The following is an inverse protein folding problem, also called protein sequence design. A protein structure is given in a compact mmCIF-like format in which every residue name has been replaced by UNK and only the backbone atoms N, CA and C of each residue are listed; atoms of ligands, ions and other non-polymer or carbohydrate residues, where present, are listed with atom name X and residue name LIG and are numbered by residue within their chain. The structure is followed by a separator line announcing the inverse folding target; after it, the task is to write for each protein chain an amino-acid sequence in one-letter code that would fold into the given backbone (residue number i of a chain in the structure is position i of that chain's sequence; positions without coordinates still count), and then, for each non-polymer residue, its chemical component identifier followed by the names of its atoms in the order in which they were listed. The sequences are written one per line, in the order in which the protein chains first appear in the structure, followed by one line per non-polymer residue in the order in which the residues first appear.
data_IF_853877462418
#
_entry.id   IF_853877462418
#
_cell.length_a   1.000
_cell.length_b   1.000
_cell.length_c   1.000
_cell.angle_alpha   90.00
_cell.angle_beta   90.00
_cell.angle_gamma   90.00
#
_symmetry.space_group_name_H-M   'P 1'
#
loop_
_entity.id
_entity.type
_entity.pdbx_description
1 polymer ?
#
# COMPACT_ATOMS: atom_id res chain seq x y z
N UNK A 1 -23.39 9.62 -11.42
CA UNK A 1 -22.77 9.09 -9.93
C UNK A 1 -21.40 8.34 -10.34
N UNK A 2 -20.70 8.94 -10.35
CA UNK A 2 -18.89 7.77 -10.84
C UNK A 2 -18.90 6.82 -9.67
N UNK A 3 -18.96 5.78 -10.32
CA UNK A 3 -19.01 4.46 -8.93
C UNK A 3 -17.13 4.48 -8.80
N UNK A 4 -16.74 4.25 -7.68
CA UNK A 4 -15.61 4.09 -6.99
C UNK A 4 -15.28 3.10 -7.51
N UNK A 5 -13.77 3.37 -8.50
CA UNK A 5 -12.90 2.54 -8.66
C UNK A 5 -13.12 0.76 -7.68
N UNK A 6 -13.59 -0.61 -8.38
CA UNK A 6 -13.85 -1.82 -7.74
C UNK A 6 -12.50 -2.35 -7.70
N UNK A 7 -11.95 -2.35 -6.38
CA UNK A 7 -10.48 -3.13 -5.98
C UNK A 7 -9.93 -3.91 -6.84
N UNK A 8 -10.94 -5.41 -7.55
CA UNK A 8 -10.67 -6.32 -8.56
C UNK A 8 -9.98 -5.65 -9.90
N UNK A 9 -10.48 -4.61 -10.02
CA UNK A 9 -10.63 -4.01 -11.56
C UNK A 9 -9.12 -3.22 -11.39
N UNK A 10 -8.46 -2.81 -10.03
CA UNK A 10 -7.32 -2.32 -9.55
C UNK A 10 -5.98 -3.32 -9.36
N UNK A 11 -6.39 -4.81 -8.95
CA UNK A 11 -5.48 -5.46 -8.61
C UNK A 11 -5.48 -6.22 -10.42
N UNK A 12 -6.05 -6.29 -11.03
CA UNK A 12 -5.64 -6.47 -12.71
C UNK A 12 -4.11 -5.84 -12.89
N UNK A 13 -3.76 -4.57 -12.54
CA UNK A 13 -2.90 -4.05 -12.77
C UNK A 13 -1.13 -4.44 -12.56
N UNK A 14 -0.87 -4.53 -13.24
CA UNK A 14 0.41 -5.61 -13.35
C UNK A 14 1.78 -4.62 -14.04
N UNK A 15 2.71 -4.85 -13.65
CA UNK A 15 3.99 -4.45 -13.81
C UNK A 15 5.26 -5.17 -13.80
N UNK A 16 5.17 -6.28 -14.35
CA UNK A 16 6.15 -7.25 -13.93
C UNK A 16 7.87 -7.01 -14.24
N UNK A 17 7.95 -5.79 -14.53
CA UNK A 17 9.16 -5.16 -15.44
C UNK A 17 9.72 -4.98 -13.95
N UNK A 18 9.07 -3.67 -13.30
CA UNK A 18 9.10 -3.14 -12.35
C UNK A 18 9.42 -4.18 -10.91
N UNK A 19 8.37 -4.99 -10.69
CA UNK A 19 8.65 -6.28 -9.76
C UNK A 19 9.61 -6.84 -10.15
N UNK A 20 10.22 -7.17 -10.86
CA UNK A 20 11.35 -8.39 -11.83
C UNK A 20 12.56 -7.42 -10.97
N UNK A 21 12.58 -6.34 -10.92
CA UNK A 21 13.93 -5.14 -10.88
C UNK A 21 14.01 -4.91 -9.30
N UNK A 22 12.86 -4.59 -8.99
CA UNK A 22 12.37 -4.93 -7.48
C UNK A 22 13.18 -5.94 -6.55
N UNK A 23 12.38 -7.45 -7.23
CA UNK A 23 12.82 -8.71 -6.65
C UNK A 23 14.62 -9.03 -6.56
N UNK A 24 15.29 -8.27 -7.60
CA UNK A 24 16.61 -8.09 -8.20
C UNK A 24 17.28 -7.41 -6.89
N UNK A 25 16.83 -6.23 -6.56
CA UNK A 25 17.46 -5.07 -5.60
C UNK A 25 17.39 -5.52 -4.31
N UNK A 26 16.34 -6.73 -3.81
CA UNK A 26 16.27 -7.18 -2.76
C UNK A 26 16.20 -8.90 -2.39
N UNK A 27 17.35 -8.98 -2.60
CA UNK A 27 17.24 -10.55 -2.84
C UNK A 27 16.83 -11.40 -1.15
N UNK A 28 16.68 -11.00 -0.62
CA UNK A 28 16.20 -11.49 0.82
C UNK A 28 14.73 -12.08 0.26
N UNK A 29 13.88 -11.87 -0.77
CA UNK A 29 12.75 -11.77 -1.42
C UNK A 29 12.63 -12.81 -2.57
N UNK A 30 11.78 -13.78 -2.47
CA UNK A 30 11.64 -14.05 -3.54
C UNK A 30 10.90 -13.30 -4.92
N UNK A 31 11.03 -13.33 -6.66
CA UNK A 31 10.01 -13.19 -7.17
C UNK A 31 8.24 -12.94 -6.82
N UNK A 32 8.04 -14.22 -6.53
CA UNK A 32 6.81 -14.42 -5.96
C UNK A 32 6.43 -13.44 -4.60
N UNK A 33 7.20 -13.20 -3.19
CA UNK A 33 7.11 -12.68 -2.47
C UNK A 33 7.08 -10.79 -3.32
N UNK A 34 7.88 -10.66 -3.84
CA UNK A 34 7.50 -9.04 -4.71
C UNK A 34 6.45 -9.21 -5.44
N UNK A 35 5.95 -10.13 -6.24
CA UNK A 35 4.41 -9.75 -6.70
C UNK A 35 3.40 -9.65 -6.00
N UNK A 36 2.97 -10.89 -4.56
CA UNK A 36 2.23 -10.76 -3.49
C UNK A 36 2.30 -9.10 -2.97
N UNK A 37 3.62 -8.45 -2.62
CA UNK A 37 3.85 -7.27 -2.27
C UNK A 37 3.34 -6.06 -3.52
N UNK A 38 3.92 -6.18 -4.65
CA UNK A 38 2.92 -5.41 -5.23
C UNK A 38 1.56 -5.38 -5.54
N UNK A 39 0.38 -6.45 -5.15
CA UNK A 39 -0.67 -6.49 -4.95
C UNK A 39 -1.40 -5.76 -3.82
N UNK A 40 -0.25 -6.56 -2.58
CA UNK A 40 -0.61 -5.82 -1.11
C UNK A 40 -0.49 -4.01 -1.70
N UNK A 41 0.79 -3.40 -2.72
CA UNK A 41 0.53 -2.27 -2.38
C UNK A 41 -0.64 -1.53 -3.12
N UNK A 42 -0.87 -2.33 -4.57
CA UNK A 42 -2.11 -1.69 -4.82
C UNK A 42 -3.48 -1.71 -3.97
N UNK A 43 -3.52 -2.52 -2.75
CA UNK A 43 -4.58 -2.95 -2.27
C UNK A 43 -4.47 -1.73 -1.39
N UNK A 44 -3.93 -1.53 -0.97
CA UNK A 44 -3.39 -0.34 0.24
C UNK A 44 -3.41 1.02 -0.47
N UNK A 45 -3.29 1.35 -1.89
CA UNK A 45 -3.72 2.33 -2.75
C UNK A 45 -4.88 2.98 -2.65
N UNK A 46 -5.72 1.66 -3.19
CA UNK A 46 -7.08 1.50 -3.12
C UNK A 46 -7.94 2.10 -1.75
N UNK A 47 -7.62 1.30 -0.61
CA UNK A 47 -7.82 1.66 0.51
C UNK A 47 -7.60 2.88 0.97
N UNK A 48 -6.38 3.66 1.13
CA UNK A 48 -6.05 4.94 0.99
C UNK A 48 -7.17 6.06 0.51
N UNK A 49 -7.63 5.62 -1.06
CA UNK A 49 -8.36 6.58 -1.38
C UNK A 49 -10.17 6.29 -1.01
N UNK A 50 -10.18 5.06 -1.24
CA UNK A 50 -11.50 4.70 -0.59
C UNK A 50 -11.97 5.49 1.07
N UNK A 51 -10.86 5.42 2.22
CA UNK A 51 -11.10 5.88 3.25
C UNK A 51 -11.25 7.19 2.77
N UNK A 52 -10.19 8.23 1.98
CA UNK A 52 -9.98 9.87 1.74
C UNK A 52 -11.76 9.93 1.08
N UNK A 53 -12.26 8.81 0.96
CA UNK A 53 -13.85 9.01 0.58
C UNK A 53 -15.02 9.88 1.33
N UNK A 54 -13.90 9.00 2.31
CA UNK A 54 -15.26 8.88 3.75
C UNK A 54 -14.42 9.86 4.64
N UNK A 55 -13.55 10.76 4.33
CA UNK A 55 -12.85 11.93 5.07
C UNK A 55 -11.76 11.19 6.55
N UNK A 56 -11.47 9.81 5.88
CA UNK A 56 -10.65 9.21 6.96
C UNK A 56 -9.05 9.25 6.66
N UNK A 57 -8.45 8.81 7.38
CA UNK A 57 -6.74 9.27 6.74
C UNK A 57 -6.49 8.33 6.66
N UNK A 58 -5.20 8.00 5.67
CA UNK A 58 -4.38 6.24 5.96
C UNK A 58 -3.00 7.03 6.04
N UNK A 59 -1.89 5.95 6.89
CA UNK A 59 -1.05 6.40 6.89
C UNK A 59 0.09 5.13 6.83
N UNK A 60 1.23 4.89 6.45
CA UNK A 60 2.55 4.58 5.87
C UNK A 60 3.35 4.25 7.76
N UNK A 61 3.23 3.04 8.50
CA UNK A 61 3.86 2.63 9.68
C UNK A 61 4.27 1.63 9.55
N UNK A 62 5.46 1.65 10.69
CA UNK A 62 5.47 0.11 11.26
C UNK A 62 5.90 -0.90 10.51
N UNK A 63 4.73 -2.45 10.46
CA UNK A 63 5.12 -3.03 9.44
C UNK A 63 4.54 -2.89 8.06
N UNK A 64 3.84 -1.31 7.33
CA UNK A 64 3.44 -1.30 6.37
C UNK A 64 4.72 -0.64 5.30
N UNK A 65 5.78 -0.42 6.19
CA UNK A 65 6.99 0.30 5.55
C UNK A 65 7.75 -0.34 4.04
N UNK A 66 7.31 -1.62 4.10
CA UNK A 66 7.81 -2.18 2.98
C UNK A 66 7.08 -2.12 1.77
N UNK A 67 6.00 -1.57 1.86
CA UNK A 67 4.76 -1.62 1.03
C UNK A 67 5.16 0.41 0.49
N UNK A 68 5.68 1.26 1.55
CA UNK A 68 6.18 2.14 1.30
C UNK A 68 7.58 2.57 0.24
N UNK A 69 8.88 1.42 0.61
CA UNK A 69 9.87 1.10 0.12
C UNK A 69 9.41 0.49 -1.62
N UNK A 70 8.38 -0.70 -1.53
CA UNK A 70 8.42 -0.38 -3.52
C UNK A 70 7.60 0.91 -3.84
N UNK A 71 6.98 1.55 -3.02
CA UNK A 71 6.28 2.60 -3.72
C UNK A 71 6.78 3.49 -3.99
N UNK A 72 7.95 3.78 -3.44
CA UNK A 72 9.21 4.83 -4.24
C UNK A 72 9.75 4.15 -4.76
N UNK A 73 10.33 3.32 -4.81
CA UNK A 73 10.78 2.12 -5.71
C UNK A 73 9.99 2.22 -7.52
N UNK A 74 8.60 2.59 -7.63
CA UNK A 74 7.91 2.84 -8.52
C UNK A 74 7.73 4.15 -8.83
N UNK A 75 7.73 5.08 -7.82
CA UNK A 75 7.91 6.75 -8.23
C UNK A 75 9.26 6.92 -9.19
N UNK A 76 10.18 6.34 -8.09
CA UNK A 76 11.75 6.73 -9.12
C UNK A 76 12.29 5.91 -9.83
N UNK A 77 11.89 5.05 -10.62
CA UNK A 77 12.35 4.01 -11.32
C UNK A 77 11.74 3.90 -12.78
N UNK A 78 10.28 4.36 -12.96
CA UNK A 78 9.78 4.17 -14.03
C UNK A 78 8.48 5.53 -14.59
N UNK A 79 8.10 5.87 -15.52
CA UNK A 79 7.38 6.64 -15.84
C UNK A 79 5.64 6.10 -15.79
N UNK A 80 5.67 5.33 -15.70
CA UNK A 80 4.34 4.45 -15.53
C UNK A 80 3.63 4.37 -14.30
N UNK A 81 4.33 5.14 -13.11
CA UNK A 81 3.77 5.81 -12.25
C UNK A 81 3.21 6.66 -12.07
N UNK A 82 2.97 7.82 -13.37
CA UNK A 82 2.15 8.86 -13.71
C UNK A 82 1.14 8.23 -14.56
N UNK A 83 1.12 7.58 -15.65
CA UNK A 83 0.30 6.87 -16.00
C UNK A 83 -0.61 6.06 -15.78
N UNK A 84 -0.45 5.12 -14.48
CA UNK A 84 -1.01 4.87 -13.62
C UNK A 84 -2.03 5.88 -12.69
N UNK A 85 -1.41 6.71 -12.79
CA UNK A 85 -2.16 7.69 -11.43
C UNK A 85 -3.06 8.24 -11.95
N UNK A 86 -2.96 8.83 -13.43
CA UNK A 86 -3.63 9.20 -14.17
C UNK A 86 -5.19 8.18 -14.58
N UNK A 87 -4.70 7.00 -15.00
CA UNK A 87 -5.45 6.20 -15.34
C UNK A 87 -6.60 5.76 -14.18
N UNK A 88 -6.24 5.36 -13.23
CA UNK A 88 -7.37 5.30 -12.18
C UNK A 88 -7.48 6.31 -11.16
N UNK A 89 -6.90 7.34 -10.84
CA UNK A 89 -7.45 8.02 -10.27
C UNK A 89 -8.12 9.52 -10.98
N UNK A 90 -7.73 10.05 -11.78
CA UNK A 90 -7.62 10.95 -12.91
C UNK A 90 -6.52 11.79 -12.34
N UNK A 91 -5.64 11.59 -11.30
CA UNK A 91 -4.65 12.56 -10.55
C UNK A 91 -3.77 12.25 -10.29
N UNK A 92 -2.49 12.38 -9.98
CA UNK A 92 -1.48 12.16 -9.16
C UNK A 92 -1.59 11.97 -7.81
N UNK A 93 -1.56 10.43 -7.60
CA UNK A 93 -1.66 10.05 -5.88
C UNK A 93 -0.12 10.29 -5.46
N UNK A 94 -0.49 11.48 -4.89
CA UNK A 94 0.95 11.96 -3.89
C UNK A 94 1.11 11.17 -2.99
N UNK A 95 2.68 11.40 -2.65
CA UNK A 95 3.20 10.64 -1.37
C UNK A 95 3.72 12.29 -0.52
N UNK A 96 2.74 12.23 0.60
CA UNK A 96 3.25 13.22 1.42
C UNK A 96 4.08 13.26 2.22
N UNK A 97 5.05 13.74 2.54
CA UNK A 97 6.20 14.08 3.33
C UNK A 97 5.87 14.19 4.41
N UNK A 98 5.88 13.57 5.73
CA UNK A 98 6.20 14.16 7.14
C UNK A 98 7.20 15.02 7.65
N UNK A 99 6.94 15.94 8.16
CA UNK A 99 8.01 16.79 8.69
C UNK A 99 8.73 16.41 9.76
N UNK A 100 10.10 16.07 9.66
CA UNK A 100 10.60 15.75 10.74
C UNK A 100 10.74 16.17 11.86
N UNK A 101 10.52 15.04 13.10
CA UNK A 101 9.92 15.38 14.33
C UNK A 101 8.25 15.63 15.05
N UNK A 102 7.62 15.93 13.38
CA UNK A 102 6.33 15.94 13.17
C UNK A 102 5.61 14.51 12.84
N UNK A 103 6.09 13.54 12.78
CA UNK A 103 5.88 12.14 12.21
C UNK A 103 4.40 12.04 12.82
N UNK A 104 3.11 11.59 12.19
CA UNK A 104 1.95 11.40 12.92
C UNK A 104 2.16 9.76 13.67
N UNK A 105 1.37 10.53 15.19
CA UNK A 105 1.73 9.22 15.63
C UNK A 105 -0.01 8.15 16.33
N UNK A 106 -0.05 7.41 15.53
CA UNK A 106 -1.57 6.68 14.88
C UNK A 106 -1.76 6.25 16.75
N UNK A 107 -2.92 6.74 16.99
CA UNK A 107 -3.68 6.17 18.43
C UNK A 107 -4.07 4.57 17.74
N UNK A 108 -4.30 4.06 18.81
CA UNK A 108 -4.98 2.99 18.99
C UNK A 108 -6.27 2.86 18.34
N UNK A 109 -7.27 4.26 18.69
CA UNK A 109 -8.47 4.38 18.16
C UNK A 109 -8.31 4.31 16.33
N UNK A 110 -7.49 4.93 16.06
CA UNK A 110 -7.07 5.25 13.95
C UNK A 110 -6.54 3.58 13.92
N UNK A 111 -5.58 3.42 14.32
CA UNK A 111 -5.16 2.18 14.19
C UNK A 111 -6.28 0.70 14.16
N UNK A 112 -7.09 0.54 15.13
CA UNK A 112 -8.44 -0.21 15.22
C UNK A 112 -9.04 0.03 14.02
N UNK A 113 -9.36 1.38 13.59
CA UNK A 113 -10.61 1.91 12.12
C UNK A 113 -10.11 1.74 10.98
N UNK A 114 -8.41 2.00 11.39
CA UNK A 114 -7.67 1.29 9.67
C UNK A 114 -7.67 -0.03 9.49
N UNK A 115 -7.48 -0.63 10.73
CA UNK A 115 -7.60 -2.55 10.27
C UNK A 115 -9.13 -2.82 10.55
N UNK A 116 -9.99 -2.38 10.59
CA UNK A 116 -11.68 -3.12 10.44
C UNK A 116 -11.13 -2.80 8.79
N UNK A 117 -11.23 -1.81 8.11
CA UNK A 117 -11.71 -1.09 6.95
C UNK A 117 -10.57 -2.46 6.37
N UNK A 118 -9.29 -2.38 6.36
CA UNK A 118 -8.58 -3.43 5.83
C UNK A 118 -8.97 -4.85 6.25
N UNK A 119 -9.09 -5.19 7.27
CA UNK A 119 -9.81 -6.66 7.05
C UNK A 119 -11.14 -6.89 6.11
N UNK A 120 -12.15 -5.88 6.22
CA UNK A 120 -13.45 -5.76 5.38
C UNK A 120 -12.78 -5.78 3.61
N UNK A 121 -12.18 -5.00 3.57
CA UNK A 121 -12.06 -4.79 2.09
C UNK A 121 -10.34 -5.59 1.51
N UNK A 122 -9.18 -5.78 2.44
CA UNK A 122 -8.10 -6.21 1.60
C UNK A 122 -7.99 -8.09 2.43
N UNK A 123 -8.74 -8.41 3.46
CA UNK A 123 -8.98 -9.74 3.94
C UNK A 123 -7.74 -9.81 4.94
N UNK A 124 -8.81 -10.87 5.53
CA UNK A 124 -8.10 -11.51 6.69
C UNK A 124 -5.85 -11.57 6.53
N UNK A 125 -5.74 -12.53 4.95
CA UNK A 125 -4.70 -12.93 5.02
C UNK A 125 -3.82 -11.93 4.50
N UNK A 126 -4.02 -10.46 4.22
CA UNK A 126 -3.56 -9.46 4.00
C UNK A 126 -2.98 -8.50 5.70
N UNK A 127 -3.97 -8.21 6.25
CA UNK A 127 -3.42 -8.18 7.71
C UNK A 127 -2.29 -9.41 8.70
N UNK A 128 -2.47 -10.97 8.12
CA UNK A 128 -1.90 -11.45 8.96
C UNK A 128 -0.42 -11.24 7.91
N UNK A 129 -0.45 -10.91 6.99
CA UNK A 129 1.12 -10.74 6.26
C UNK A 129 1.81 -9.64 6.97
N UNK A 130 1.24 -8.34 7.52
CA UNK A 130 1.69 -7.10 8.11
C UNK A 130 1.61 -7.33 9.71
N UNK A 131 0.46 -7.68 10.02
CA UNK A 131 0.55 -7.44 11.60
C UNK A 131 0.40 -8.39 12.52
N UNK A 132 0.25 -10.03 11.96
CA UNK A 132 0.40 -11.42 12.31
C UNK A 132 2.33 -11.32 13.08
N UNK A 133 3.26 -11.04 12.10
CA UNK A 133 4.67 -10.86 13.06
C UNK A 133 4.86 -10.43 14.38
N UNK A 134 4.06 -9.18 14.12
CA UNK A 134 3.65 -8.15 15.47
C UNK A 134 3.46 -8.95 16.75
N UNK A 135 2.85 -10.04 16.43
CA UNK A 135 2.07 -10.83 17.79
C UNK A 135 2.92 -12.39 18.16
N UNK A 136 3.87 -12.39 17.05
CA UNK A 136 4.73 -13.55 17.19
C UNK A 136 6.18 -13.13 17.80
N UNK A 137 6.74 -12.07 17.13
CA UNK A 137 7.68 -11.59 18.44
C UNK A 137 7.80 -11.39 19.78
N UNK A 138 7.55 -12.31 20.45
CA UNK A 138 7.47 -12.07 22.14
C UNK A 138 9.14 -12.07 22.53
N UNK A 139 9.27 -10.81 23.61
CA UNK A 139 10.56 -10.33 24.13
C UNK A 139 11.50 -11.27 23.82
#
# INVERSE_FOLDING_TARGET
MTSFLPLNELLKYDNERLVTQYALKHPERSLEQSRQLWKDLLGWMWLTQFRKTQGKATHLFGPLLRLDDLWHFFILNTRDYCEFCEQYWESYFHHDIEAHGEEHQISPDELADFLEDAFEFLGEAWIDRYFQPLFTEEN
#
